data_IF_239424768384
#
_entry.id   IF_239424768384
#
_cell.length_a   1.000
_cell.length_b   1.000
_cell.length_c   1.000
_cell.angle_alpha   90.00
_cell.angle_beta   90.00
_cell.angle_gamma   90.00
#
_symmetry.space_group_name_H-M   'P 1'
#
loop_
_entity.id
_entity.type
_entity.pdbx_description
1 polymer ?
#
# COMPACT_ATOMS: atom_id res chain seq x y z
N UNK A 1 -13.70 24.25 -2.70
CA UNK A 1 -13.52 23.20 -1.79
C UNK A 1 -14.22 22.04 -1.34
N UNK A 2 -15.33 22.27 -0.60
CA UNK A 2 -16.32 21.37 -0.12
C UNK A 2 -17.04 20.45 -1.85
N UNK A 3 -17.14 20.97 -2.39
CA UNK A 3 -17.66 20.36 -3.94
C UNK A 3 -16.07 19.56 -4.50
N UNK A 4 -15.30 19.77 -4.53
CA UNK A 4 -14.14 18.75 -5.02
C UNK A 4 -13.84 18.05 -3.96
N UNK A 5 -14.25 17.94 -2.95
CA UNK A 5 -14.20 17.13 -1.76
C UNK A 5 -15.00 15.95 -1.95
N UNK A 6 -16.74 16.39 -2.14
CA UNK A 6 -17.67 15.31 -1.94
C UNK A 6 -17.29 14.76 -3.28
N UNK A 7 -17.01 15.02 -4.56
CA UNK A 7 -16.70 14.45 -5.77
C UNK A 7 -15.91 13.35 -5.51
N UNK A 8 -14.62 13.43 -4.53
CA UNK A 8 -13.68 12.77 -5.07
C UNK A 8 -13.75 11.14 -4.01
N UNK A 9 -14.99 11.34 -2.73
CA UNK A 9 -15.39 10.50 -2.02
C UNK A 9 -15.80 9.19 -2.09
N UNK A 10 -15.62 7.83 -2.02
CA UNK A 10 -16.66 6.99 -2.33
C UNK A 10 -16.79 6.51 -1.43
N UNK A 11 -18.12 5.33 -0.60
CA UNK A 11 -18.06 4.34 0.33
C UNK A 11 -18.58 3.16 0.08
N UNK A 12 -17.14 2.33 -0.17
CA UNK A 12 -18.15 1.00 -0.16
C UNK A 12 -18.93 0.21 0.31
N UNK A 13 -19.67 -0.04 -0.05
CA UNK A 13 -20.99 -0.85 0.80
C UNK A 13 -21.05 -2.39 0.75
N UNK A 14 -21.78 -2.99 1.35
CA UNK A 14 -22.04 -4.10 1.55
C UNK A 14 -21.52 -5.06 2.87
N UNK A 15 -22.16 -6.35 2.62
CA UNK A 15 -21.92 -7.15 3.92
C UNK A 15 -20.35 -7.88 3.35
N UNK A 16 -19.99 -8.18 2.59
CA UNK A 16 -18.66 -9.25 1.91
C UNK A 16 -17.61 -8.33 1.05
N UNK A 17 -16.50 -8.71 0.59
CA UNK A 17 -15.50 -7.79 0.01
C UNK A 17 -16.36 -7.94 -1.44
N UNK A 18 -16.67 -8.90 -1.70
CA UNK A 18 -16.79 -8.49 -3.02
C UNK A 18 -18.30 -7.86 -3.59
N UNK A 19 -19.39 -7.52 -2.55
CA UNK A 19 -20.34 -6.60 -2.50
C UNK A 19 -20.07 -5.53 -2.20
N UNK A 20 -18.80 -4.81 -1.44
CA UNK A 20 -18.20 -3.83 -1.37
C UNK A 20 -17.54 -3.81 -2.44
N UNK A 21 -16.64 -4.14 -3.03
CA UNK A 21 -16.07 -3.70 -4.01
C UNK A 21 -16.77 -3.81 -5.61
N UNK A 22 -18.30 -4.62 -5.31
CA UNK A 22 -19.15 -3.98 -6.36
C UNK A 22 -19.75 -2.70 -6.40
N UNK A 23 -20.07 -2.22 -5.01
CA UNK A 23 -20.61 -0.61 -4.76
C UNK A 23 -19.32 0.23 -5.37
N UNK A 24 -18.42 0.06 -5.21
CA UNK A 24 -17.06 0.68 -5.13
C UNK A 24 -17.03 1.10 -7.08
N UNK A 25 -16.82 -0.16 -7.38
CA UNK A 25 -16.60 -0.35 -8.85
C UNK A 25 -17.90 0.07 -9.61
N UNK A 26 -18.96 0.28 -9.28
CA UNK A 26 -20.49 0.89 -9.32
C UNK A 26 -20.35 2.69 -9.51
N UNK A 27 -19.83 2.61 -8.27
CA UNK A 27 -19.47 4.01 -8.13
C UNK A 27 -18.28 4.82 -8.58
N UNK A 28 -17.34 4.24 -9.25
CA UNK A 28 -16.01 4.61 -9.56
C UNK A 28 -15.55 4.05 -11.18
N UNK A 29 -16.78 3.43 -11.70
CA UNK A 29 -17.05 2.62 -12.89
C UNK A 29 -16.08 3.84 -14.14
N UNK A 30 -16.14 5.18 -14.24
CA UNK A 30 -16.24 5.94 -15.55
C UNK A 30 -14.42 5.39 -15.41
N UNK A 31 -14.43 6.34 -14.04
CA UNK A 31 -12.69 6.66 -13.92
C UNK A 31 -11.83 5.05 -13.52
N UNK A 32 -12.56 4.25 -13.19
CA UNK A 32 -11.92 2.82 -13.22
C UNK A 32 -11.43 2.55 -14.93
N UNK A 33 -12.78 2.72 -15.65
CA UNK A 33 -11.99 3.05 -17.38
C UNK A 33 -10.84 3.61 -18.00
N UNK A 34 -11.16 5.40 -17.37
CA UNK A 34 -10.47 6.04 -17.92
C UNK A 34 -8.85 5.55 -17.56
N UNK A 35 -8.92 4.83 -15.88
CA UNK A 35 -7.47 4.83 -16.21
C UNK A 35 -7.17 3.88 -16.43
N UNK A 36 -7.61 2.50 -16.85
CA UNK A 36 -7.20 1.26 -17.36
C UNK A 36 -6.97 1.49 -19.06
N UNK A 37 -8.12 2.50 -19.27
CA UNK A 37 -7.65 2.91 -21.03
C UNK A 37 -6.13 3.48 -21.09
N UNK A 38 -6.01 4.66 -20.53
CA UNK A 38 -4.97 5.48 -20.52
C UNK A 38 -3.32 4.58 -20.07
N UNK A 39 -3.69 3.19 -19.15
CA UNK A 39 -2.36 2.58 -18.81
C UNK A 39 -2.30 1.42 -19.67
N UNK A 40 -3.24 0.88 -20.54
CA UNK A 40 -2.78 -0.11 -21.65
C UNK A 40 -2.87 0.73 -22.65
N UNK A 41 -3.09 2.14 -23.14
CA UNK A 41 -2.24 2.63 -24.19
C UNK A 41 -0.87 3.29 -23.73
N UNK A 42 -0.36 3.38 -22.42
CA UNK A 42 1.16 3.90 -22.53
C UNK A 42 1.89 2.22 -22.38
N UNK A 43 1.07 1.03 -21.58
CA UNK A 43 1.93 -0.11 -21.74
C UNK A 43 2.27 -0.73 -23.27
N UNK A 44 1.21 -0.57 -23.96
CA UNK A 44 0.75 -1.07 -25.46
C UNK A 44 2.31 -0.15 -26.21
N UNK A 45 2.37 0.80 -26.59
CA UNK A 45 3.29 1.58 -26.92
C UNK A 45 4.40 1.90 -26.13
N UNK A 46 4.25 1.24 -24.96
CA UNK A 46 5.78 0.57 -24.76
C UNK A 46 6.66 -0.98 -24.99
N UNK A 47 5.49 -1.80 -25.64
CA UNK A 47 5.39 -3.55 -25.79
C UNK A 47 5.53 -4.24 -24.79
N UNK A 48 4.74 -3.87 -23.57
CA UNK A 48 4.63 -4.24 -22.32
C UNK A 48 3.46 -4.79 -22.40
N UNK A 49 2.68 -5.02 -22.78
CA UNK A 49 1.13 -5.40 -22.25
C UNK A 49 1.55 -6.96 -22.01
N UNK A 50 2.22 -8.10 -23.05
CA UNK A 50 2.57 -9.46 -22.59
C UNK A 50 3.26 -9.56 -20.98
N UNK A 51 4.46 -8.66 -20.36
CA UNK A 51 5.23 -8.78 -19.95
C UNK A 51 4.20 -7.97 -18.59
N UNK A 52 2.82 -7.26 -18.39
CA UNK A 52 2.16 -7.08 -17.49
C UNK A 52 1.15 -8.51 -17.06
N UNK A 53 0.25 -9.27 -18.31
CA UNK A 53 0.12 -10.18 -18.18
C UNK A 53 0.89 -11.42 -17.31
N UNK A 54 2.15 -11.64 -17.78
CA UNK A 54 3.08 -12.59 -16.91
C UNK A 54 2.67 -12.08 -15.43
N UNK A 55 3.62 -10.65 -14.64
CA UNK A 55 3.08 -10.35 -13.44
C UNK A 55 1.79 -10.49 -13.13
N UNK A 56 0.62 -10.28 -13.64
CA UNK A 56 -0.59 -10.70 -13.26
C UNK A 56 -0.93 -11.87 -13.10
N UNK A 57 -0.77 -13.54 -13.82
CA UNK A 57 -0.54 -14.62 -13.94
C UNK A 57 0.54 -15.04 -12.75
N UNK A 58 1.43 -14.50 -12.65
CA UNK A 58 2.22 -14.89 -10.76
C UNK A 58 1.59 -14.37 -10.17
N UNK A 59 0.85 -13.06 -9.71
CA UNK A 59 0.37 -12.20 -8.95
C UNK A 59 -0.82 -12.98 -8.30
N UNK A 60 -1.84 -13.37 -9.21
CA UNK A 60 -3.40 -13.84 -8.52
C UNK A 60 -3.28 -14.84 -7.85
N UNK A 61 -1.99 -16.29 -7.94
CA UNK A 61 -2.54 -17.44 -7.36
C UNK A 61 -2.19 -17.04 -5.62
N UNK A 62 -1.30 -15.98 -5.61
CA UNK A 62 -0.35 -15.59 -4.49
C UNK A 62 -1.55 -15.07 -3.80
N UNK A 63 -2.40 -13.93 -4.38
CA UNK A 63 -3.49 -13.49 -4.14
C UNK A 63 -4.72 -14.19 -3.40
N UNK A 64 -4.66 -15.61 -4.47
CA UNK A 64 -5.85 -16.49 -3.84
C UNK A 64 -5.36 -16.99 -2.49
N UNK A 65 -3.81 -17.17 -1.95
CA UNK A 65 -3.38 -17.47 -0.92
C UNK A 65 -3.23 -16.33 0.20
N UNK A 66 -2.73 -15.21 0.08
CA UNK A 66 -2.70 -14.50 1.15
C UNK A 66 -3.29 -13.42 1.22
N UNK A 67 -4.49 -12.92 0.09
CA UNK A 67 -4.87 -11.76 0.07
C UNK A 67 -6.49 -12.11 -0.44
N UNK A 68 -6.91 -13.36 0.00
CA UNK A 68 -8.55 -13.68 -0.55
C UNK A 68 -9.52 -12.48 -0.49
N UNK A 69 -9.33 -11.91 0.63
CA UNK A 69 -10.01 -10.93 0.85
C UNK A 69 -10.04 -9.46 -0.29
N UNK A 70 -8.55 -9.05 -0.44
CA UNK A 70 -8.68 -7.99 -1.23
C UNK A 70 -9.26 -8.43 -2.62
N UNK A 71 -8.47 -9.98 -3.19
CA UNK A 71 -8.90 -10.83 -4.35
C UNK A 71 -10.33 -10.52 -4.42
N UNK A 72 -11.46 -10.83 -3.82
CA UNK A 72 -13.01 -10.80 -4.11
C UNK A 72 -13.29 -9.48 -3.84
N UNK A 73 -12.71 -8.46 -3.60
CA UNK A 73 -12.79 -6.97 -3.17
C UNK A 73 -12.82 -6.34 -5.15
N UNK A 74 -11.44 -6.66 -5.67
CA UNK A 74 -11.23 -6.54 -6.80
C UNK A 74 -12.12 -7.15 -8.19
N UNK A 75 -12.35 -8.59 -7.26
CA UNK A 75 -13.44 -9.24 -8.18
C UNK A 75 -14.94 -8.48 -8.41
N UNK A 76 -14.97 -8.35 -7.07
CA UNK A 76 -16.63 -7.17 -7.05
C UNK A 76 -16.31 -5.78 -7.55
N UNK A 77 -15.44 -4.99 -7.63
CA UNK A 77 -14.88 -3.77 -8.23
C UNK A 77 -15.06 -4.00 -9.89
N UNK A 78 -14.46 -5.53 -10.20
CA UNK A 78 -14.81 -5.80 -11.61
C UNK A 78 -16.07 -5.79 -11.92
N UNK A 79 -17.06 -6.40 -11.46
CA UNK A 79 -18.09 -6.95 -11.66
C UNK A 79 -19.15 -5.04 -12.06
N UNK A 80 -18.98 -4.64 -10.51
CA UNK A 80 -19.72 -3.21 -10.29
C UNK A 80 -19.00 -2.00 -12.04
N UNK A 81 -18.12 -1.95 -12.63
CA UNK A 81 -17.70 -1.39 -13.11
C UNK A 81 -17.78 -1.95 -14.85
N UNK A 82 -18.24 -3.11 -14.79
CA UNK A 82 -18.88 -4.08 -16.10
C UNK A 82 -17.31 -3.90 -16.85
N UNK A 83 -16.52 -4.67 -16.42
CA UNK A 83 -15.61 -5.01 -16.57
C UNK A 83 -15.02 -6.33 -16.73
N UNK A 84 -13.55 -6.67 -17.14
CA UNK A 84 -13.14 -8.06 -16.89
C UNK A 84 -12.12 -8.30 -15.80
N UNK A 85 -12.64 -9.18 -14.78
CA UNK A 85 -11.39 -9.07 -13.60
C UNK A 85 -10.07 -9.02 -13.85
N UNK A 86 -10.00 -10.02 -15.47
CA UNK A 86 -8.18 -9.47 -15.83
C UNK A 86 -7.86 -8.21 -15.83
N UNK A 87 -8.76 -6.48 -16.00
CA UNK A 87 -8.39 -5.63 -16.13
C UNK A 87 -8.36 -4.53 -15.11
N UNK A 88 -9.18 -5.42 -13.87
CA UNK A 88 -8.81 -4.69 -12.45
C UNK A 88 -7.92 -5.60 -11.75
N UNK A 89 -7.48 -6.81 -12.00
CA UNK A 89 -6.11 -7.25 -11.89
C UNK A 89 -4.64 -6.79 -12.68
N UNK A 90 -4.79 -6.28 -13.43
CA UNK A 90 -3.73 -5.68 -13.86
C UNK A 90 -3.58 -3.95 -13.54
N UNK A 91 -4.74 -3.50 -12.98
CA UNK A 91 -4.64 -2.10 -12.29
C UNK A 91 -4.06 -2.13 -10.90
N UNK A 92 -4.64 -3.43 -10.29
CA UNK A 92 -3.57 -3.93 -9.49
C UNK A 92 -2.15 -3.89 -9.19
N UNK A 93 -1.91 -4.31 -10.59
CA UNK A 93 -0.55 -4.75 -10.71
C UNK A 93 0.16 -3.88 -11.48
N UNK A 94 -0.21 -2.62 -11.37
CA UNK A 94 0.38 -1.41 -12.59
C UNK A 94 1.41 -1.10 -11.45
N UNK A 95 1.77 -0.80 -10.91
CA UNK A 95 2.82 -0.24 -9.90
C UNK A 95 4.10 -1.19 -10.31
N UNK A 96 3.90 -2.79 -10.30
CA UNK A 96 4.85 -3.59 -10.69
C UNK A 96 5.13 -3.53 -12.06
N UNK A 97 4.53 -3.73 -13.24
CA UNK A 97 5.06 -3.54 -14.54
C UNK A 97 5.89 -2.34 -14.37
N UNK A 98 5.24 -0.65 -13.49
CA UNK A 98 5.79 0.87 -14.17
C UNK A 98 7.30 0.35 -13.27
N UNK A 99 7.95 -0.66 -12.11
CA UNK A 99 8.64 -0.78 -11.66
C UNK A 99 9.67 -1.42 -12.70
N UNK A 100 9.04 -2.36 -13.18
CA UNK A 100 10.01 -3.20 -14.01
C UNK A 100 10.47 -2.50 -15.40
N UNK A 101 9.58 -1.61 -16.27
CA UNK A 101 9.98 -0.92 -17.14
C UNK A 101 11.06 0.37 -17.03
N UNK A 102 11.15 0.94 -15.75
CA UNK A 102 11.20 1.80 -15.11
C UNK A 102 13.63 2.04 -15.30
N UNK A 103 13.61 0.90 -15.48
CA UNK A 103 15.25 0.78 -16.07
C UNK A 103 15.93 1.34 -15.74
N UNK A 104 17.00 1.55 -14.52
CA UNK A 104 17.85 2.81 -14.36
C UNK A 104 17.11 4.35 -14.05
N UNK A 105 16.07 4.63 -14.10
CA UNK A 105 15.40 5.93 -13.67
C UNK A 105 15.69 6.18 -12.21
N UNK A 106 16.72 7.14 -12.02
CA UNK A 106 17.08 7.67 -10.63
C UNK A 106 15.82 8.55 -10.65
N UNK A 107 15.09 8.51 -9.44
CA UNK A 107 14.72 9.87 -9.35
C UNK A 107 13.80 9.64 -8.12
N UNK A 108 14.12 9.82 -6.70
CA UNK A 108 12.82 10.15 -5.85
C UNK A 108 11.56 11.24 -5.90
N UNK A 109 10.77 10.27 -5.74
CA UNK A 109 9.00 10.82 -5.78
C UNK A 109 8.30 10.95 -4.89
N UNK A 110 8.66 10.42 -3.75
CA UNK A 110 7.92 10.48 -2.29
C UNK A 110 9.08 10.68 -1.03
N UNK A 111 7.77 11.53 -0.11
CA UNK A 111 8.95 12.19 0.96
C UNK A 111 8.17 11.84 2.36
N UNK A 112 8.46 11.13 3.18
CA UNK A 112 7.54 10.57 4.49
C UNK A 112 8.06 11.30 5.40
N UNK A 113 7.10 11.30 6.31
CA UNK A 113 7.01 11.75 8.26
C UNK A 113 6.54 10.85 9.07
N UNK A 114 7.21 10.28 9.86
CA UNK A 114 6.79 9.84 11.10
C UNK A 114 6.95 10.80 12.44
N UNK A 115 5.71 10.98 13.11
CA UNK A 115 6.31 11.48 14.48
C UNK A 115 5.50 10.73 15.39
N UNK A 116 6.27 10.43 16.37
CA UNK A 116 6.17 9.56 17.06
C UNK A 116 5.23 10.66 18.64
N UNK A 117 5.48 11.78 18.55
CA UNK A 117 4.97 12.85 19.39
C UNK A 117 4.49 13.91 19.08
N UNK A 118 3.65 14.29 19.05
CA UNK A 118 3.23 15.93 18.98
C UNK A 118 3.06 16.45 20.14
N UNK A 119 4.08 17.33 20.69
CA UNK A 119 4.73 18.05 22.11
C UNK A 119 3.63 18.29 23.03
N UNK A 120 2.70 18.22 22.11
CA UNK A 120 0.96 18.75 23.05
C UNK A 120 0.04 17.58 22.98
N UNK A 121 0.27 16.38 22.77
CA UNK A 121 -0.35 15.86 22.73
C UNK A 121 -0.23 14.34 22.68
N UNK A 122 0.27 13.69 23.57
CA UNK A 122 0.20 12.32 24.34
C UNK A 122 -0.30 11.45 23.45
N UNK A 123 0.15 10.42 23.20
CA UNK A 123 -0.87 9.43 22.16
C UNK A 123 -0.91 9.35 21.45
N UNK A 124 -0.66 10.77 20.09
CA UNK A 124 -1.01 10.93 19.01
C UNK A 124 0.39 11.03 18.34
N UNK A 125 0.09 9.99 16.85
CA UNK A 125 1.61 9.41 16.12
C UNK A 125 0.61 10.14 14.88
N UNK A 126 1.86 10.99 14.48
CA UNK A 126 1.56 11.46 13.30
C UNK A 126 2.15 10.86 11.93
N UNK A 127 1.36 10.36 11.03
CA UNK A 127 2.28 9.74 10.02
C UNK A 127 1.76 10.45 8.05
N UNK A 128 2.51 10.85 7.25
CA UNK A 128 2.42 11.66 6.48
C UNK A 128 2.96 11.26 5.45
N UNK A 129 2.14 11.67 4.03
CA UNK A 129 3.54 11.13 2.91
C UNK A 129 3.55 12.62 1.78
N UNK A 130 4.52 12.95 1.08
CA UNK A 130 4.18 13.59 -0.11
C UNK A 130 4.45 12.69 -1.46
N UNK A 131 3.74 12.54 -2.19
CA UNK A 131 3.70 11.78 -3.26
C UNK A 131 3.64 12.44 -4.31
N UNK A 132 4.63 12.55 -4.94
CA UNK A 132 5.31 13.08 -6.34
C UNK A 132 4.66 12.20 -7.60
N UNK A 133 3.69 12.53 -8.46
CA UNK A 133 3.41 11.97 -9.15
C UNK A 133 3.49 12.38 -10.70
N UNK A 134 2.71 11.74 -11.92
CA UNK A 134 3.35 12.62 -13.50
C UNK A 134 2.21 13.61 -13.70
N UNK A 135 2.66 14.69 -13.57
CA UNK A 135 1.13 15.59 -13.65
C UNK A 135 0.74 15.42 -14.92
N UNK A 136 0.81 14.88 -16.41
CA UNK A 136 0.38 14.47 -17.32
C UNK A 136 -0.80 13.18 -16.88
N UNK A 137 -0.67 12.85 -15.96
CA UNK A 137 -1.57 11.61 -15.36
C UNK A 137 -2.27 11.99 -14.76
N UNK A 138 -1.97 13.07 -13.76
CA UNK A 138 -2.56 13.41 -12.12
C UNK A 138 -2.68 14.61 -12.19
N UNK A 139 -2.10 15.78 -12.71
CA UNK A 139 -2.67 17.05 -12.95
C UNK A 139 -3.90 17.87 -12.30
N UNK A 140 -4.79 17.17 -12.59
CA UNK A 140 -6.05 17.52 -11.83
C UNK A 140 -6.63 16.97 -10.41
N UNK A 141 -6.22 16.13 -10.07
CA UNK A 141 -6.54 14.76 -9.46
C UNK A 141 -7.79 14.20 -9.75
N UNK A 142 -8.18 14.37 -10.77
CA UNK A 142 -9.34 13.94 -11.11
C UNK A 142 -9.89 12.37 -10.78
N UNK A 143 -8.63 11.47 -11.26
CA UNK A 143 -8.78 10.00 -10.85
C UNK A 143 -7.94 9.62 -9.09
N UNK A 144 -7.78 10.79 -8.26
CA UNK A 144 -7.84 10.67 -6.87
C UNK A 144 -9.09 10.40 -6.36
N UNK A 145 -9.21 9.17 -5.63
CA UNK A 145 -10.46 8.91 -5.09
C UNK A 145 -9.82 8.29 -3.03
N UNK A 146 -10.73 8.75 -2.47
CA UNK A 146 -10.65 8.77 -0.89
C UNK A 146 -12.27 7.31 -0.74
N UNK A 147 -11.52 6.05 -0.27
CA UNK A 147 -12.38 5.17 -0.20
C UNK A 147 -13.30 4.99 1.30
N UNK A 148 -14.10 5.12 1.80
CA UNK A 148 -14.30 4.73 3.11
C UNK A 148 -14.53 2.95 2.95
N UNK A 149 -14.06 2.14 3.30
CA UNK A 149 -14.33 0.44 3.66
C UNK A 149 -15.46 0.79 5.03
N UNK A 150 -16.23 0.25 4.95
CA UNK A 150 -17.04 -0.34 6.34
C UNK A 150 -16.52 -1.86 6.71
N UNK A 151 -16.17 -1.97 7.68
CA UNK A 151 -16.43 -3.44 7.87
C UNK A 151 -17.62 -4.28 7.87
N UNK A 152 -17.52 -5.39 7.32
CA UNK A 152 -18.65 -6.16 7.26
C UNK A 152 -18.95 -6.75 8.60
N UNK A 153 -20.06 -6.77 9.21
CA UNK A 153 -20.63 -7.77 10.60
C UNK A 153 -19.71 -9.13 10.53
N UNK A 154 -18.94 -8.87 11.66
CA UNK A 154 -18.18 -10.10 11.93
C UNK A 154 -19.66 -11.54 12.53
N UNK A 155 -18.90 -12.62 11.50
CA UNK A 155 -19.73 -13.45 11.21
C UNK A 155 -18.86 -14.70 12.13
N UNK A 156 -19.43 -15.53 12.78
CA UNK A 156 -18.92 -16.83 13.36
C UNK A 156 -17.64 -17.70 12.75
N UNK A 157 -17.55 -17.95 10.88
CA UNK A 157 -16.60 -18.07 10.16
C UNK A 157 -15.29 -17.14 10.11
N UNK A 158 -15.31 -16.29 10.78
CA UNK A 158 -14.18 -15.31 10.15
C UNK A 158 -12.72 -15.99 10.62
N UNK A 159 -12.14 -16.86 10.99
CA UNK A 159 -11.56 -17.21 11.87
C UNK A 159 -10.13 -17.74 10.36
N UNK A 160 -10.61 -18.14 9.33
CA UNK A 160 -9.72 -18.68 8.33
C UNK A 160 -9.00 -18.10 7.47
N UNK A 161 -7.92 -17.35 7.54
CA UNK A 161 -6.97 -17.07 6.73
C UNK A 161 -5.83 -16.44 7.40
N UNK A 162 -4.39 -16.50 7.04
CA UNK A 162 -3.53 -15.77 7.16
C UNK A 162 -3.30 -14.54 7.31
N UNK A 163 -3.93 -14.00 6.98
CA UNK A 163 -4.67 -12.30 6.67
C UNK A 163 -5.04 -11.88 8.02
N UNK A 164 -5.63 -9.98 8.02
CA UNK A 164 -6.42 -9.58 9.09
C UNK A 164 -7.66 -9.91 8.64
N UNK A 165 -8.17 -9.43 9.65
CA UNK A 165 -9.61 -9.15 9.91
C UNK A 165 -10.26 -7.84 9.01
N UNK A 166 -11.33 -7.89 8.04
CA UNK A 166 -11.56 -6.27 7.48
C UNK A 166 -11.84 -5.39 9.12
N UNK A 167 -11.72 -4.00 8.70
CA UNK A 167 -11.83 -3.18 9.59
C UNK A 167 -12.57 -2.30 8.66
N UNK A 168 -13.16 -1.27 9.49
CA UNK A 168 -13.23 0.14 9.10
C UNK A 168 -11.93 1.05 8.59
N UNK A 169 -12.14 0.89 7.50
CA UNK A 169 -10.90 2.27 7.13
C UNK A 169 -11.12 3.22 5.98
N UNK A 170 -10.23 3.86 6.02
CA UNK A 170 -10.42 5.80 4.76
C UNK A 170 -9.07 5.14 3.93
N UNK A 171 -8.87 4.64 3.35
CA UNK A 171 -7.82 4.72 2.38
C UNK A 171 -7.68 6.38 0.92
N UNK A 172 -6.73 6.61 0.85
CA UNK A 172 -6.68 7.55 -0.40
C UNK A 172 -6.31 5.86 -1.94
N UNK A 173 -6.34 5.80 -2.91
CA UNK A 173 -6.18 5.73 -4.00
C UNK A 173 -6.56 6.15 -5.26
N UNK A 174 -6.51 5.10 -6.39
CA UNK A 174 -6.62 5.72 -7.70
C UNK A 174 -8.08 4.27 -7.96
N UNK A 175 -8.95 4.85 -8.92
CA UNK A 175 -9.44 3.97 -8.86
C UNK A 175 -9.51 2.45 -9.61
N UNK A 176 -10.04 1.68 -9.32
CA UNK A 176 -9.41 0.31 -9.67
C UNK A 176 -8.14 -0.21 -8.81
N UNK A 177 -7.10 0.68 -8.50
CA UNK A 177 -6.30 0.16 -7.32
C UNK A 177 -6.87 -0.02 -5.98
N UNK A 178 -6.02 -0.90 -5.56
CA UNK A 178 -6.73 -1.32 -4.38
C UNK A 178 -6.22 -0.59 -3.23
N UNK A 179 -5.32 -0.15 -2.72
CA UNK A 179 -4.75 0.97 -1.96
C UNK A 179 -3.21 1.68 -2.43
N UNK A 180 -3.22 3.33 -2.06
CA UNK A 180 -2.07 3.82 -1.80
C UNK A 180 -1.71 4.25 -0.17
N UNK A 181 -2.40 4.80 0.02
CA UNK A 181 -2.32 4.65 1.91
C UNK A 181 -3.50 4.66 2.25
N UNK A 182 -3.78 4.71 3.88
CA UNK A 182 -4.85 4.58 4.97
C UNK A 182 -4.66 5.06 6.30
N UNK A 183 -5.74 4.53 6.82
CA UNK A 183 -6.47 4.63 8.14
C UNK A 183 -7.12 3.79 8.85
N UNK A 184 -7.05 2.54 9.46
CA UNK A 184 -8.37 1.61 10.10
C UNK A 184 -8.67 2.39 11.28
N UNK A 185 -9.96 1.35 11.85
CA UNK A 185 -10.62 1.73 13.18
C UNK A 185 -9.94 1.57 14.42
N UNK A 186 -8.92 0.85 13.96
CA UNK A 186 -7.88 0.37 15.35
C UNK A 186 -6.51 1.16 15.23
N UNK A 187 -6.58 2.78 14.45
CA UNK A 187 -5.40 3.62 14.63
C UNK A 187 -4.19 3.25 13.60
N UNK A 188 -4.41 2.15 13.20
CA UNK A 188 -3.94 1.91 12.16
C UNK A 188 -3.17 2.83 10.84
N UNK A 189 -2.35 3.54 10.78
CA UNK A 189 -2.09 4.45 9.44
C UNK A 189 -0.78 3.52 9.10
N UNK A 190 -0.84 3.53 7.30
CA UNK A 190 0.18 2.86 6.69
C UNK A 190 0.69 3.97 5.46
N UNK A 191 1.69 4.28 4.65
CA UNK A 191 1.70 4.87 4.03
C UNK A 191 3.07 3.73 3.45
N UNK A 192 3.52 4.33 2.32
CA UNK A 192 4.82 3.35 1.20
C UNK A 192 5.16 4.23 0.60
N UNK A 193 7.25 3.93 0.53
CA UNK A 193 7.43 4.67 -0.68
C UNK A 193 8.23 3.82 -1.83
N UNK A 194 8.36 3.63 -3.15
CA UNK A 194 9.12 2.79 -3.69
C UNK A 194 10.57 2.99 -3.36
N UNK A 195 11.40 1.94 -3.38
CA UNK A 195 12.80 2.39 -3.47
C UNK A 195 13.24 2.08 -4.57
N UNK A 196 14.11 2.81 -5.41
CA UNK A 196 15.16 2.69 -6.12
C UNK A 196 15.92 1.89 -6.16
N UNK A 197 15.59 0.59 -6.28
CA UNK A 197 16.86 -0.10 -5.93
C UNK A 197 17.40 -0.64 -7.61
N UNK A 198 18.19 0.41 -8.83
CA UNK A 198 17.99 -0.53 -9.89
C UNK A 198 19.83 -1.97 -9.78
N UNK A 199 20.29 -1.48 -8.90
CA UNK A 199 21.51 -2.40 -8.49
C UNK A 199 21.05 -3.85 -7.94
N UNK A 200 20.18 -4.32 -7.47
CA UNK A 200 19.88 -5.42 -6.65
C UNK A 200 19.11 -6.22 -7.25
N UNK A 201 17.81 -5.83 -7.19
CA UNK A 201 16.25 -7.06 -7.43
C UNK A 201 15.86 -6.49 -8.71
N UNK A 202 14.85 -6.61 -9.37
CA UNK A 202 14.36 -6.78 -9.94
C UNK A 202 12.82 -6.57 -9.62
N UNK A 203 11.80 -6.18 -10.31
CA UNK A 203 10.28 -6.83 -10.25
C UNK A 203 10.11 -8.48 -10.81
N UNK A 204 9.64 -9.36 -9.07
CA UNK A 204 9.56 -10.22 -9.44
C UNK A 204 7.58 -10.95 -9.65
N UNK A 205 7.83 -11.32 -10.48
CA UNK A 205 6.31 -12.23 -11.00
C UNK A 205 6.04 -13.32 -9.60
N UNK A 206 6.84 -13.86 -9.03
CA UNK A 206 6.57 -14.40 -7.99
C UNK A 206 6.06 -13.68 -6.68
N UNK A 207 5.53 -12.39 -6.56
CA UNK A 207 5.21 -11.83 -5.31
C UNK A 207 4.00 -11.02 -5.07
N UNK A 208 3.73 -10.64 -4.18
CA UNK A 208 1.70 -9.78 -4.02
C UNK A 208 2.51 -8.37 -4.66
N UNK A 209 1.62 -8.24 -5.16
CA UNK A 209 1.97 -6.82 -5.40
C UNK A 209 1.73 -5.66 -4.58
N UNK A 210 2.43 -4.33 -4.62
CA UNK A 210 2.78 -3.81 -3.72
C UNK A 210 1.02 -2.63 -3.14
N UNK A 211 -0.03 -2.43 -4.16
CA UNK A 211 -1.10 -1.75 -3.73
C UNK A 211 -2.03 -2.81 -2.92
N UNK A 212 -1.67 -4.18 -3.24
CA UNK A 212 -2.55 -5.46 -2.71
C UNK A 212 -1.86 -5.37 -1.38
N UNK A 213 -0.71 -5.79 -1.05
CA UNK A 213 -0.44 -5.53 0.53
C UNK A 213 -1.13 -4.38 1.48
N UNK A 214 -0.90 -3.16 0.44
CA UNK A 214 -1.22 -1.48 1.34
C UNK A 214 -2.84 -2.22 1.71
N UNK A 215 -3.38 -2.62 0.97
CA UNK A 215 -4.79 -3.26 1.27
C UNK A 215 -5.16 -4.04 2.53
N UNK A 216 -4.01 -4.86 2.27
CA UNK A 216 -4.37 -5.91 3.42
C UNK A 216 -3.70 -5.81 4.65
N UNK A 217 -2.92 -4.84 4.81
CA UNK A 217 -2.26 -4.36 5.88
C UNK A 217 -3.07 -3.71 6.47
N UNK A 218 -4.29 -2.99 5.95
CA UNK A 218 -5.37 -2.04 6.52
C UNK A 218 -6.14 -3.16 7.37
N UNK A 219 -6.13 -4.22 7.24
CA UNK A 219 -6.85 -5.14 8.00
C UNK A 219 -6.61 -5.21 9.09
N UNK A 220 -4.86 -5.31 9.64
CA UNK A 220 -4.50 -5.63 11.21
C UNK A 220 -5.15 -4.76 12.51
N UNK A 221 -5.10 -5.48 13.39
CA UNK A 221 -5.42 -4.29 14.57
C UNK A 221 -4.37 -3.57 15.03
N UNK A 222 -3.11 -3.36 14.51
CA UNK A 222 -1.48 -2.93 15.04
C UNK A 222 -0.76 -3.19 13.96
N UNK A 223 0.03 -1.75 14.17
CA UNK A 223 1.39 -1.78 13.77
C UNK A 223 2.49 -3.37 13.37
N UNK A 224 2.48 -3.79 14.95
CA UNK A 224 3.27 -4.82 15.09
C UNK A 224 2.83 -6.13 14.08
N UNK A 225 1.62 -6.44 13.76
CA UNK A 225 0.73 -7.22 13.48
C UNK A 225 0.72 -7.49 12.11
N UNK A 226 0.64 -6.58 11.27
CA UNK A 226 1.16 -5.65 10.06
C UNK A 226 2.85 -5.85 9.73
N UNK A 227 3.31 -5.05 10.28
CA UNK A 227 4.70 -5.65 10.10
C UNK A 227 5.27 -7.12 10.11
N UNK A 228 5.13 -7.77 10.77
CA UNK A 228 4.91 -9.19 11.02
C UNK A 228 4.57 -10.09 9.97
N UNK A 229 3.11 -9.74 9.34
CA UNK A 229 2.75 -10.35 8.81
C UNK A 229 3.77 -10.12 7.40
N UNK A 230 3.56 -8.56 6.93
CA UNK A 230 4.38 -8.10 5.55
C UNK A 230 5.75 -8.59 5.46
N UNK A 231 6.56 -9.43 6.99
CA UNK A 231 7.89 -10.31 6.61
C UNK A 231 7.38 -11.61 6.02
N UNK A 232 6.41 -11.78 6.05
CA UNK A 232 6.05 -13.24 6.59
C UNK A 232 5.21 -14.04 5.14
N UNK A 233 5.16 -12.87 3.68
CA UNK A 233 4.64 -13.13 2.72
C UNK A 233 5.41 -12.42 1.33
N UNK A 234 5.66 -12.97 0.01
CA UNK A 234 6.40 -12.61 -0.61
C UNK A 234 5.90 -11.40 -1.39
N UNK A 235 6.91 -10.62 -2.03
CA UNK A 235 6.87 -9.43 -2.07
C UNK A 235 7.41 -8.80 -3.61
N UNK A 236 6.42 -8.62 -4.09
CA UNK A 236 7.54 -8.28 -6.02
C UNK A 236 8.13 -7.63 -6.12
N UNK A 237 8.46 -6.17 -5.19
CA UNK A 237 9.45 -5.06 -5.80
C UNK A 237 10.00 -4.52 -4.48
N UNK A 238 10.53 -3.83 -4.30
CA UNK A 238 11.75 -3.75 -3.74
C UNK A 238 11.12 -2.08 -3.09
N UNK A 239 10.10 -2.44 -1.68
CA UNK A 239 9.49 -0.56 -1.36
C UNK A 239 9.84 -0.17 0.29
N UNK A 240 9.78 0.63 0.94
CA UNK A 240 9.74 1.02 1.91
C UNK A 240 8.18 1.38 2.78
N UNK A 241 8.08 1.04 4.23
CA UNK A 241 6.32 1.16 4.09
C UNK A 241 6.87 1.73 5.78
N UNK A 242 6.08 3.05 6.02
CA UNK A 242 5.79 3.33 7.21
C UNK A 242 4.54 2.78 8.06
N UNK A 243 4.57 2.51 8.89
CA UNK A 243 3.56 1.68 9.86
C UNK A 243 3.73 2.70 11.30
N UNK A 244 2.11 3.05 11.49
CA UNK A 244 1.85 3.58 13.19
C UNK A 244 0.74 3.37 13.52
N UNK A 245 0.68 2.96 14.73
CA UNK A 245 -0.76 2.66 15.39
C UNK A 245 -0.40 3.53 16.84
N UNK A 246 -1.69 4.06 17.30
CA UNK A 246 -1.25 4.58 19.12
C UNK A 246 -0.36 4.28 19.79
N UNK A 247 0.50 3.17 19.89
CA UNK A 247 1.33 2.44 20.38
C UNK A 247 2.54 2.27 19.98
N UNK A 248 2.78 2.11 18.56
CA UNK A 248 4.18 1.61 18.13
C UNK A 248 4.24 1.79 16.40
N UNK A 249 4.95 2.27 16.31
CA UNK A 249 5.64 2.48 14.49
C UNK A 249 6.92 1.69 14.46
N UNK A 250 6.94 1.10 12.70
CA UNK A 250 7.80 0.70 11.90
C UNK A 250 8.12 1.69 10.51
N UNK A 251 9.83 1.46 10.42
CA UNK A 251 10.29 1.77 8.96
C UNK A 251 10.71 0.77 8.80
N UNK A 252 10.19 0.56 7.93
CA UNK A 252 10.29 -0.73 6.94
C UNK A 252 10.82 -0.86 5.61
N UNK A 253 12.11 -1.22 5.02
CA UNK A 253 12.68 -1.36 3.79
C UNK A 253 12.93 -2.90 3.70
N UNK A 254 12.11 -3.26 2.26
CA UNK A 254 12.55 -4.26 2.01
C UNK A 254 12.53 -4.72 0.46
N UNK A 255 13.36 -5.79 0.28
CA UNK A 255 12.80 -6.30 -1.37
C UNK A 255 12.39 -7.33 -1.12
N UNK A 256 11.83 -8.15 -2.70
CA UNK A 256 11.59 -9.41 -2.63
C UNK A 256 12.43 -10.56 -2.15
N UNK A 257 13.61 -10.58 -1.67
CA UNK A 257 14.15 -11.27 -0.78
C UNK A 257 14.80 -10.89 0.65
N UNK A 258 15.05 -9.81 0.96
CA UNK A 258 15.72 -9.16 2.30
C UNK A 258 14.60 -8.13 2.78
N UNK A 259 14.96 -7.88 4.07
CA UNK A 259 13.98 -7.18 4.98
C UNK A 259 15.30 -6.78 6.29
N UNK A 260 14.71 -5.26 6.08
CA UNK A 260 14.67 -3.85 7.38
C UNK A 260 13.94 -3.69 8.26
N UNK A 261 13.76 -3.70 9.34
CA UNK A 261 12.24 -2.64 10.37
C UNK A 261 13.43 -2.43 11.31
N UNK A 262 13.03 -0.69 11.50
CA UNK A 262 13.25 0.23 12.39
C UNK A 262 12.13 0.46 13.17
N UNK A 263 12.17 -0.42 14.39
CA UNK A 263 10.38 -0.15 15.03
C UNK A 263 11.17 0.96 16.41
N UNK A 264 10.37 2.29 16.55
CA UNK A 264 10.35 3.04 16.95
C UNK A 264 9.17 2.65 18.15
N UNK A 265 9.99 2.76 19.48
CA UNK A 265 9.50 2.57 20.87
C UNK A 265 8.40 3.07 21.40
N UNK A 266 7.51 2.69 22.05
CA UNK A 266 6.14 3.36 22.73
C UNK A 266 6.39 5.41 22.94
N UNK A 267 5.29 5.76 23.30
CA UNK A 267 5.85 6.95 23.58
C UNK A 267 6.32 7.61 25.13
N UNK A 268 6.65 5.81 25.57
CA UNK A 268 6.75 6.31 27.23
C UNK A 268 8.61 6.16 27.52
N UNK A 269 9.06 5.60 26.15
CA UNK A 269 10.62 5.43 25.72
C UNK A 269 11.36 6.25 25.18
N UNK A 270 11.20 7.81 25.60
CA UNK A 270 11.79 8.86 24.12
C UNK A 270 13.05 8.61 24.44
N UNK A 271 14.05 7.78 25.52
CA UNK A 271 15.28 8.12 25.41
C UNK A 271 15.96 7.10 23.89
N UNK A 272 15.43 6.37 23.14
CA UNK A 272 15.46 5.61 22.27
C UNK A 272 14.99 6.10 21.02
N UNK A 273 14.43 6.93 20.87
CA UNK A 273 13.96 8.09 19.48
C UNK A 273 15.22 8.65 19.60
N UNK A 274 15.33 8.83 18.00
CA UNK A 274 16.26 9.88 17.45
C UNK A 274 15.51 11.05 17.32
N UNK A 275 15.96 12.45 17.92
CA UNK A 275 14.93 13.68 18.03
C UNK A 275 15.60 14.38 16.54
N UNK A 276 14.62 14.66 15.84
CA UNK A 276 14.44 15.33 14.48
C UNK A 276 14.25 17.34 14.83
N UNK A 277 15.52 18.02 14.93
CA UNK A 277 15.13 19.60 14.97
C UNK A 277 14.45 20.09 13.58
N UNK A 278 13.48 20.13 13.75
CA UNK A 278 13.30 21.49 12.41
C UNK A 278 13.10 22.95 12.48
N UNK A 279 12.64 22.81 13.99
CA UNK A 279 13.12 24.62 14.38
C UNK A 279 14.15 24.95 16.19
N UNK A 280 14.83 25.79 15.92
CA UNK A 280 15.22 26.11 17.32
C UNK A 280 13.99 25.81 18.38
N UNK A 281 14.32 24.71 19.47
CA UNK A 281 13.49 24.95 20.50
C UNK A 281 11.82 24.00 19.76
N UNK A 282 11.95 23.07 18.78
CA UNK A 282 11.21 21.85 18.51
C UNK A 282 11.54 20.59 18.53
N UNK A 283 11.55 19.62 19.42
CA UNK A 283 11.46 18.01 19.19
C UNK A 283 10.80 17.66 18.65
N UNK A 284 10.82 16.83 17.43
CA UNK A 284 10.27 15.68 16.74
C UNK A 284 11.09 14.45 17.03
N UNK A 285 10.78 13.56 17.51
CA UNK A 285 10.54 11.91 17.66
C UNK A 285 10.41 11.35 16.68
N UNK A 286 11.20 10.91 15.42
CA UNK A 286 10.21 10.18 14.34
C UNK A 286 11.01 9.77 13.01
N UNK A 287 11.03 9.80 12.18
CA UNK A 287 11.47 8.94 11.09
C UNK A 287 11.64 9.71 9.57
N UNK A 288 12.21 9.76 9.09
CA UNK A 288 12.25 10.47 7.60
C UNK A 288 12.54 9.33 6.75
N UNK A 289 11.75 9.27 5.28
CA UNK A 289 11.91 8.54 4.34
C UNK A 289 11.67 8.73 2.97
N UNK A 290 12.95 8.79 2.12
CA UNK A 290 12.65 8.96 0.46
C UNK A 290 12.47 7.76 -0.19
N UNK A 291 13.22 7.93 -1.44
CA UNK A 291 12.90 6.11 -2.35
C UNK A 291 14.53 6.06 -2.38
N UNK A 292 15.33 6.13 -1.29
CA UNK A 292 16.01 5.12 -1.39
C UNK A 292 16.92 4.16 0.14
N UNK A 293 17.19 3.15 0.07
CA UNK A 293 17.45 2.42 1.80
C UNK A 293 18.22 3.76 2.30
N UNK A 294 17.54 3.70 3.09
CA UNK A 294 18.21 4.00 4.68
C UNK A 294 19.15 3.20 5.48
N UNK A 295 19.17 2.20 5.48
CA UNK A 295 19.66 0.96 5.66
C UNK A 295 20.38 0.17 5.00
N UNK A 296 21.53 -0.56 4.99
CA UNK A 296 22.88 -1.02 4.16
C UNK A 296 22.00 -2.75 4.57
N UNK A 297 20.66 -2.97 3.48
CA UNK A 297 20.76 -4.44 3.33
C UNK A 297 21.80 -5.48 3.22
N UNK A 298 22.77 -5.15 2.94
CA UNK A 298 24.15 -6.13 2.19
C UNK A 298 24.68 -6.79 3.72
N UNK A 299 24.23 -5.65 4.97
CA UNK A 299 24.73 -6.08 6.08
C UNK A 299 23.27 -7.04 7.06
N UNK A 300 22.48 -6.63 6.46
CA UNK A 300 21.33 -7.46 7.41
C UNK A 300 21.17 -9.01 6.55
N UNK A 301 21.93 -9.79 7.47
CA UNK A 301 21.86 -11.23 6.62
C UNK A 301 20.39 -11.73 6.41
N UNK A 302 20.60 -12.38 5.37
CA UNK A 302 19.78 -13.50 5.30
C UNK A 302 18.64 -14.11 6.05
N UNK A 303 17.86 -13.55 6.90
CA UNK A 303 16.68 -13.81 7.75
C UNK A 303 15.53 -14.87 6.83
N UNK A 304 16.61 -15.56 5.91
CA UNK A 304 15.30 -16.34 4.82
C UNK A 304 15.71 -17.49 5.71
N UNK A 305 15.41 -17.56 6.78
CA UNK A 305 14.56 -18.76 6.75
C UNK A 305 13.39 -18.82 5.68
N UNK A 306 13.70 -19.37 4.45
CA UNK A 306 12.77 -19.80 3.75
C UNK A 306 11.51 -20.77 4.58
N UNK A 307 10.36 -20.49 5.06
CA UNK A 307 9.24 -21.32 5.85
C UNK A 307 8.52 -21.91 4.67
N UNK A 308 9.41 -22.31 3.29
CA UNK A 308 9.16 -23.20 2.25
C UNK A 308 9.71 -23.79 1.52
N UNK A 309 11.11 -24.07 1.90
CA UNK A 309 11.86 -24.69 1.51
C UNK A 309 11.94 -26.02 2.17
#
# INVERSE_FOLDING_TARGET
>A
MEAIEAARRVVAQGSTAREQGRSLGAAAKDKIRELYDLKVQQYDAAGALARWDEIVAGAAPLMERFTPHTLEELRGQAEGAGMDEHALLRLATEYEISMDLRGNVSGGKCTGLLSHRLMHRPGVQVIGQNNDENPAVWADGKLDIIVEHRAPPATADDHSGEGGRPLDCVLYTHPGIPAYMGLNSKGLGVTWFYIDDSASERATTAGLPTCVLLRELLTFPSALAAAAWLRSVPRAVPNAYMLADPIQSFEIECTPSRWAATAHPPPEDVSLARPVSLTPGAELYGGFHANHFTVDLENVGNDAGDPHA
#
